data_IF_189872486919
#
_entry.id   IF_189872486919
#
_cell.length_a   1.000
_cell.length_b   1.000
_cell.length_c   1.000
_cell.angle_alpha   90.00
_cell.angle_beta   90.00
_cell.angle_gamma   90.00
#
_symmetry.space_group_name_H-M   'P 1'
#
loop_
_entity.id
_entity.type
_entity.pdbx_description
1 polymer ?
#
# COMPACT_ATOMS: atom_id res chain seq x y z
N UNK A 1 3.98 11.52 8.48
CA UNK A 1 5.09 10.24 7.90
C UNK A 1 5.47 10.66 6.98
N UNK A 2 6.45 10.05 6.86
CA UNK A 2 7.72 10.34 5.26
C UNK A 2 8.22 9.26 5.23
N UNK A 3 7.93 8.74 3.72
CA UNK A 3 8.97 8.19 3.15
C UNK A 3 10.56 8.77 3.48
N UNK A 4 11.26 7.57 4.10
CA UNK A 4 12.93 7.49 3.72
C UNK A 4 13.20 6.91 2.50
N UNK A 5 13.23 5.85 2.22
CA UNK A 5 13.68 4.85 1.01
C UNK A 5 12.67 4.18 0.47
N UNK A 6 12.53 3.69 -0.37
CA UNK A 6 11.61 3.31 -1.25
C UNK A 6 12.95 1.89 -1.87
N UNK A 7 12.26 0.34 -2.11
CA UNK A 7 13.00 -0.03 -2.99
C UNK A 7 11.93 -1.57 -3.25
N UNK A 8 11.68 -1.37 -4.66
CA UNK A 8 10.20 -2.20 -5.17
C UNK A 8 10.78 -2.99 -6.14
N UNK A 9 10.66 -4.62 -5.79
CA UNK A 9 11.24 -5.64 -6.74
C UNK A 9 9.98 -6.41 -7.10
N UNK A 10 10.07 -7.06 -8.29
CA UNK A 10 9.02 -7.58 -9.09
C UNK A 10 8.15 -8.37 -8.10
N UNK A 11 8.11 -9.04 -7.13
CA UNK A 11 7.14 -9.39 -6.22
C UNK A 11 6.72 -8.71 -4.58
N UNK A 12 7.76 -7.85 -4.27
CA UNK A 12 7.74 -7.15 -3.12
C UNK A 12 8.34 -5.73 -3.16
N UNK A 13 7.77 -5.17 -2.06
CA UNK A 13 8.19 -3.89 -2.05
C UNK A 13 8.70 -3.44 -0.59
N UNK A 14 10.07 -3.06 -0.19
CA UNK A 14 10.46 -2.38 1.04
C UNK A 14 10.67 -1.22 0.69
N UNK A 15 9.74 -1.01 1.95
CA UNK A 15 9.96 0.76 2.58
C UNK A 15 10.20 1.26 3.71
N UNK A 16 11.11 2.04 3.80
CA UNK A 16 11.55 2.89 4.65
C UNK A 16 10.87 3.46 5.41
N UNK A 17 10.03 3.48 7.07
CA UNK A 17 9.07 4.43 6.87
C UNK A 17 9.55 5.55 8.22
N UNK A 18 9.04 6.48 8.26
CA UNK A 18 9.30 7.41 9.81
C UNK A 18 7.95 7.51 10.34
N UNK A 19 7.75 6.74 11.38
CA UNK A 19 6.37 6.74 12.28
C UNK A 19 6.31 6.88 13.06
N UNK A 20 5.86 8.03 13.91
CA UNK A 20 5.39 8.73 14.53
C UNK A 20 5.26 8.19 16.21
N UNK A 21 5.50 8.05 16.89
CA UNK A 21 5.57 7.23 18.35
C UNK A 21 3.97 6.63 18.59
N UNK A 22 3.11 8.29 18.41
CA UNK A 22 1.67 8.21 18.91
C UNK A 22 0.67 7.15 18.00
N UNK A 23 1.32 6.87 17.11
CA UNK A 23 0.18 6.44 15.50
C UNK A 23 0.82 4.28 15.71
N UNK A 24 -0.14 3.49 15.55
CA UNK A 24 -0.38 1.94 15.34
C UNK A 24 0.60 1.99 13.95
N UNK A 25 2.07 1.07 14.42
CA UNK A 25 2.05 0.53 12.57
C UNK A 25 1.09 0.13 11.98
N UNK A 26 0.62 -1.19 12.92
CA UNK A 26 -0.52 -1.85 11.96
C UNK A 26 -1.85 -0.92 10.80
N UNK A 27 -1.95 0.12 11.85
CA UNK A 27 -2.78 0.80 11.36
C UNK A 27 -2.47 1.88 10.16
N UNK A 28 -1.24 2.01 10.47
CA UNK A 28 -0.87 2.91 8.98
C UNK A 28 -0.34 1.98 8.14
N UNK A 29 0.06 0.87 8.06
CA UNK A 29 0.86 -0.38 7.43
C UNK A 29 -0.94 -0.72 6.49
N UNK A 30 -1.86 -1.13 7.40
CA UNK A 30 -3.17 -1.12 6.64
C UNK A 30 -3.75 -0.25 6.02
N UNK A 31 -3.37 1.43 6.11
CA UNK A 31 -3.91 2.09 5.28
C UNK A 31 -3.05 2.03 3.85
N UNK A 32 -1.95 1.91 3.96
CA UNK A 32 -1.34 1.72 2.70
C UNK A 32 -1.22 0.75 1.79
N UNK A 33 -1.55 -0.38 2.33
CA UNK A 33 -2.06 -1.64 1.57
C UNK A 33 -3.27 -1.41 0.92
N UNK A 34 -4.13 -0.76 2.11
CA UNK A 34 -5.65 -0.83 1.57
C UNK A 34 -5.64 0.08 0.33
N UNK A 35 -5.13 1.46 0.58
CA UNK A 35 -4.74 2.66 -0.52
C UNK A 35 -4.47 1.75 -1.73
N UNK A 36 -3.28 1.07 -1.87
CA UNK A 36 -2.34 0.99 -2.93
C UNK A 36 -3.10 -0.02 -3.60
N UNK A 37 -3.57 -1.00 -2.77
CA UNK A 37 -4.72 -2.07 -3.63
C UNK A 37 -5.80 -1.78 -4.45
N UNK A 38 -6.74 -0.80 -4.19
CA UNK A 38 -7.68 0.72 -4.74
C UNK A 38 -6.72 0.67 -6.17
N UNK A 39 -5.61 2.03 -5.80
CA UNK A 39 -5.42 2.32 -6.89
C UNK A 39 -4.31 1.43 -7.64
N UNK A 40 -3.73 0.33 -7.46
CA UNK A 40 -3.52 -0.84 -8.25
C UNK A 40 -4.37 -1.46 -9.01
N UNK A 41 -5.96 -1.44 -8.56
CA UNK A 41 -6.70 -2.11 -9.24
C UNK A 41 -7.77 -0.79 -10.25
N UNK A 42 -7.52 0.35 -10.09
CA UNK A 42 -8.24 1.03 -10.89
C UNK A 42 -6.90 2.31 -11.94
N UNK A 43 -5.53 1.85 -11.40
CA UNK A 43 -4.91 2.33 -12.74
C UNK A 43 -3.87 1.46 -13.38
N UNK A 44 -4.10 0.24 -12.76
CA UNK A 44 -3.44 -0.76 -13.58
C UNK A 44 -4.10 -2.21 -14.06
N UNK A 45 -5.29 -2.12 -13.31
CA UNK A 45 -6.54 -3.14 -13.43
C UNK A 45 -7.40 -2.36 -14.55
N UNK A 46 -7.15 -1.27 -14.95
CA UNK A 46 -8.20 -0.75 -15.68
C UNK A 46 -10.02 -0.37 -15.36
N UNK A 47 -9.74 -0.78 -14.15
CA UNK A 47 -11.74 -0.76 -13.53
C UNK A 47 -12.08 -0.20 -12.82
N UNK A 48 -12.62 1.15 -13.04
CA UNK A 48 -13.30 1.98 -11.81
C UNK A 48 -13.81 1.39 -10.54
N UNK A 49 -14.73 0.25 -10.71
CA UNK A 49 -15.40 -0.14 -9.67
C UNK A 49 -15.39 -1.79 -9.67
N UNK A 50 -16.33 -2.02 -8.84
CA UNK A 50 -16.12 -3.16 -8.15
C UNK A 50 -15.08 -4.19 -8.02
N UNK A 51 -13.97 -3.97 -7.10
CA UNK A 51 -12.61 -4.54 -7.26
C UNK A 51 -12.81 -6.29 -6.21
N UNK A 52 -14.07 -6.73 -6.46
CA UNK A 52 -14.19 -8.01 -5.62
C UNK A 52 -13.71 -9.23 -5.63
N UNK A 53 -12.80 -9.78 -4.76
CA UNK A 53 -11.58 -11.02 -5.45
C UNK A 53 -10.16 -10.93 -5.87
N UNK A 54 -9.84 -9.63 -6.17
CA UNK A 54 -8.26 -9.46 -6.22
C UNK A 54 -7.25 -9.35 -4.75
N UNK A 55 -6.69 -9.74 -4.34
CA UNK A 55 -5.65 -9.97 -3.42
C UNK A 55 -4.44 -9.30 -3.97
N UNK A 56 -3.95 -8.40 -3.50
CA UNK A 56 -2.54 -7.94 -3.59
C UNK A 56 -1.39 -7.94 -2.73
N UNK A 57 -2.06 -7.99 -1.36
CA UNK A 57 -1.07 -7.99 -0.40
C UNK A 57 -1.61 -9.03 0.79
#
# INVERSE_FOLDING_TARGET
>A
MSVVEDHSMISHVYMYLSVPSKSSVSKIVGFMNGKSAILIAMHVGGRQRNFTGKVFW
#
